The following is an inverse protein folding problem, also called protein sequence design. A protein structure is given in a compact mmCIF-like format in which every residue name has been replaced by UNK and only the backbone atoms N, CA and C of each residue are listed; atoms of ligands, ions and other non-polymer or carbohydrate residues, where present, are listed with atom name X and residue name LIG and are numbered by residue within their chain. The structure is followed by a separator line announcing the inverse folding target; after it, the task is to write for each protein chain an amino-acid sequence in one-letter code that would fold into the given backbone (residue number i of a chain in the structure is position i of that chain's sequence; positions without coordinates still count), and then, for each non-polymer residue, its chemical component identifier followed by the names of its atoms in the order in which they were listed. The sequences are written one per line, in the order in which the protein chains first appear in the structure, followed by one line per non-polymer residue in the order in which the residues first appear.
data_IF_812559297102
#
_entry.id   IF_812559297102
#
_cell.length_a   1.000
_cell.length_b   1.000
_cell.length_c   1.000
_cell.angle_alpha   90.00
_cell.angle_beta   90.00
_cell.angle_gamma   90.00
#
_symmetry.space_group_name_H-M   'P 1'
#
loop_
_entity.id
_entity.type
_entity.pdbx_description
1 polymer ?
#
# COMPACT_ATOMS: atom_id res chain seq x y z
N UNK A 1 -21.70 -53.14 3.05
CA UNK A 1 -20.68 -52.37 2.43
C UNK A 1 -20.50 -51.04 2.56
N UNK A 2 -20.27 -50.09 3.50
CA UNK A 2 -20.08 -49.12 3.94
C UNK A 2 -19.29 -47.80 2.77
N UNK A 3 -20.27 -47.27 1.82
CA UNK A 3 -19.59 -46.58 0.88
C UNK A 3 -19.24 -44.98 1.81
N UNK A 4 -17.46 -44.33 1.97
CA UNK A 4 -17.51 -43.21 3.03
C UNK A 4 -17.14 -42.33 1.80
N UNK A 5 -18.65 -41.41 1.69
CA UNK A 5 -17.73 -39.97 0.96
C UNK A 5 -17.08 -39.20 1.83
N UNK A 6 -16.05 -38.92 0.73
CA UNK A 6 -14.88 -38.15 1.25
C UNK A 6 -15.58 -36.81 0.79
N UNK A 7 -15.49 -36.23 1.97
CA UNK A 7 -16.21 -34.86 1.16
C UNK A 7 -13.96 -34.13 1.43
N UNK A 8 -13.67 -34.18 0.31
CA UNK A 8 -13.04 -32.85 0.18
C UNK A 8 -13.08 -31.37 0.14
N UNK A 9 -12.76 -31.12 1.05
CA UNK A 9 -12.64 -29.67 1.22
C UNK A 9 -11.65 -28.77 0.27
N UNK A 10 -12.30 -28.16 -0.75
CA UNK A 10 -12.01 -27.13 -2.01
C UNK A 10 -11.72 -26.24 -1.09
N UNK A 11 -10.29 -25.94 -1.00
CA UNK A 11 -9.59 -24.46 -0.57
C UNK A 11 -9.98 -24.09 -1.82
N UNK A 12 -10.91 -22.63 -2.07
CA UNK A 12 -10.68 -22.01 -3.32
C UNK A 12 -9.52 -21.17 -3.04
N UNK A 13 -9.07 -21.55 -4.25
CA UNK A 13 -8.00 -20.13 -4.41
C UNK A 13 -8.87 -19.27 -5.21
N UNK A 14 -9.03 -17.84 -4.36
CA UNK A 14 -9.07 -16.54 -4.91
C UNK A 14 -8.45 -15.93 -6.01
N UNK A 15 -8.58 -16.19 -6.97
CA UNK A 15 -7.53 -15.49 -8.06
C UNK A 15 -8.30 -14.01 -8.32
N UNK A 16 -7.10 -13.02 -8.03
CA UNK A 16 -7.93 -11.42 -8.18
C UNK A 16 -8.30 -11.31 -9.58
N UNK A 17 -9.54 -10.81 -9.85
CA UNK A 17 -9.97 -10.65 -11.29
C UNK A 17 -8.33 -10.03 -12.27
N UNK A 18 -8.78 -10.09 -13.27
CA UNK A 18 -7.61 -9.69 -14.53
C UNK A 18 -7.18 -8.13 -14.27
N UNK A 19 -8.00 -7.57 -13.77
CA UNK A 19 -7.66 -5.66 -13.49
C UNK A 19 -7.59 -5.06 -12.09
N UNK A 20 -6.95 -5.84 -11.09
CA UNK A 20 -7.12 -6.13 -9.87
C UNK A 20 -5.68 -5.77 -9.23
N UNK A 21 -5.21 -4.98 -8.14
CA UNK A 21 -3.94 -4.81 -7.57
C UNK A 21 -4.43 -5.53 -6.11
N UNK A 22 -3.44 -6.52 -5.22
CA UNK A 22 -3.50 -6.43 -4.17
C UNK A 22 -3.34 -5.39 -3.49
N UNK A 23 -3.89 -5.26 -2.06
CA UNK A 23 -3.94 -4.17 -1.13
C UNK A 23 -3.87 -4.40 0.42
N UNK A 24 -3.24 -3.98 0.91
CA UNK A 24 -3.34 -4.08 2.54
C UNK A 24 -3.80 -2.74 2.51
N UNK A 25 -4.80 -2.78 3.06
CA UNK A 25 -5.05 -1.19 4.15
C UNK A 25 -4.42 -1.14 5.32
N UNK A 26 -4.15 -0.11 5.82
CA UNK A 26 -4.01 0.47 7.52
C UNK A 26 -4.31 1.49 7.74
N UNK A 27 -5.81 1.32 8.35
CA UNK A 27 -6.05 2.08 8.88
C UNK A 27 -5.31 2.92 10.50
N UNK A 28 -5.88 4.46 10.43
CA UNK A 28 -5.04 5.02 11.41
C UNK A 28 -5.60 4.68 12.91
N UNK A 29 -6.69 3.81 12.85
CA UNK A 29 -6.91 3.07 14.39
C UNK A 29 -5.77 1.85 14.74
N UNK A 30 -4.70 1.45 13.82
CA UNK A 30 -4.01 0.47 13.62
C UNK A 30 -4.50 -0.94 13.25
N UNK A 31 -5.73 -1.04 12.76
CA UNK A 31 -6.44 -2.17 12.34
C UNK A 31 -6.46 -2.42 10.94
N UNK A 32 -6.20 -3.70 10.26
CA UNK A 32 -6.10 -3.91 8.61
C UNK A 32 -6.93 -4.17 8.08
N UNK A 33 -7.24 -3.90 6.78
CA UNK A 33 -8.00 -4.97 5.73
C UNK A 33 -6.56 -5.47 4.66
N UNK A 34 -7.26 -6.64 4.18
CA UNK A 34 -6.64 -7.34 2.77
C UNK A 34 -7.95 -7.04 1.93
N UNK A 35 -7.83 -6.89 0.43
CA UNK A 35 -8.52 -6.37 -0.28
C UNK A 35 -7.73 -6.46 -1.46
N UNK A 36 -8.46 -5.76 -2.37
CA UNK A 36 -8.61 -5.67 -3.84
C UNK A 36 -8.70 -4.43 -4.25
N UNK A 37 -8.05 -3.56 -5.22
CA UNK A 37 -8.37 -2.48 -5.95
C UNK A 37 -8.52 -2.60 -7.29
N UNK A 38 -9.72 -1.94 -7.88
CA UNK A 38 -9.65 -2.01 -9.59
C UNK A 38 -8.77 -1.12 -10.02
N UNK A 39 -7.50 -0.57 -11.12
CA UNK A 39 -7.00 0.08 -11.77
C UNK A 39 -7.89 1.43 -11.32
N UNK A 40 -8.47 1.67 -12.19
CA UNK A 40 -9.49 2.82 -12.11
C UNK A 40 -9.31 3.81 -10.51
N UNK A 41 -9.53 2.40 -9.50
CA UNK A 41 -9.40 2.79 -7.99
C UNK A 41 -8.25 3.42 -7.14
N UNK A 42 -7.15 2.57 -7.99
CA UNK A 42 -5.71 3.12 -7.66
C UNK A 42 -5.27 3.99 -8.30
N UNK A 43 -6.06 4.54 -9.66
CA UNK A 43 -5.32 5.73 -10.10
C UNK A 43 -6.38 6.93 -9.76
N UNK A 44 -7.49 7.21 -9.25
CA UNK A 44 -7.88 7.87 -8.66
C UNK A 44 -7.77 8.24 -7.36
N UNK A 45 -7.09 7.35 -6.44
CA UNK A 45 -6.37 7.18 -5.01
C UNK A 45 -4.96 7.49 -5.25
N UNK A 46 -4.24 7.62 -6.22
CA UNK A 46 -2.96 8.11 -6.07
C UNK A 46 -2.64 9.73 -6.96
N UNK A 47 -3.77 9.68 -7.77
CA UNK A 47 -4.19 11.26 -8.24
C UNK A 47 -5.00 12.31 -6.88
N UNK A 48 -5.53 11.70 -5.74
CA UNK A 48 -6.35 12.84 -4.92
C UNK A 48 -7.38 13.13 -5.60
N UNK A 49 -8.11 12.17 -6.34
CA UNK A 49 -9.45 12.53 -7.25
C UNK A 49 -10.69 11.86 -6.31
N UNK A 50 -10.76 11.37 -5.52
CA UNK A 50 -12.04 11.28 -4.39
C UNK A 50 -11.31 11.52 -3.01
N UNK A 51 -12.51 11.54 -2.33
CA UNK A 51 -11.70 11.24 -0.38
C UNK A 51 -12.48 9.76 -0.17
N UNK A 52 -13.06 9.15 -0.75
CA UNK A 52 -13.57 7.85 -0.48
C UNK A 52 -12.92 6.68 -1.11
N UNK A 53 -12.63 5.83 -1.11
CA UNK A 53 -12.07 4.67 -1.50
C UNK A 53 -12.78 3.16 -1.74
N UNK A 54 -12.86 2.44 -2.76
CA UNK A 54 -13.74 0.84 -2.66
C UNK A 54 -13.00 -0.06 -2.36
N UNK A 55 -12.67 -0.52 -1.79
CA UNK A 55 -11.89 -2.06 -1.59
C UNK A 55 -12.84 -3.22 -1.43
N UNK A 56 -12.67 -3.58 -2.52
CA UNK A 56 -12.90 -5.27 -2.57
C UNK A 56 -12.10 -6.21 -1.70
N UNK A 57 -12.71 -6.64 -0.19
CA UNK A 57 -12.13 -7.82 1.04
C UNK A 57 -12.05 -9.18 0.26
N UNK A 58 -11.31 -9.67 1.13
CA UNK A 58 -11.30 -11.07 0.58
C UNK A 58 -12.07 -12.02 0.33
N UNK A 59 -13.16 -11.83 1.50
CA UNK A 59 -14.35 -12.56 1.04
C UNK A 59 -15.46 -11.73 -0.18
N UNK A 60 -15.21 -10.98 -0.50
CA UNK A 60 -15.85 -10.41 -1.79
C UNK A 60 -16.60 -9.34 -1.65
N UNK A 61 -16.85 -8.84 -0.21
CA UNK A 61 -17.89 -7.77 -0.08
C UNK A 61 -16.91 -6.58 -0.55
N UNK A 62 -17.61 -5.13 -0.78
CA UNK A 62 -16.87 -4.20 -1.32
C UNK A 62 -16.93 -2.99 0.13
N UNK A 63 -15.87 -3.06 0.50
CA UNK A 63 -15.78 -1.96 1.30
C UNK A 63 -15.39 -0.10 1.13
N UNK A 64 -16.24 0.90 1.72
CA UNK A 64 -16.13 2.05 0.98
C UNK A 64 -15.50 2.79 2.50
N UNK A 65 -14.11 3.24 2.53
CA UNK A 65 -13.19 3.41 3.36
C UNK A 65 -13.06 5.14 2.74
N UNK A 66 -13.23 5.86 4.12
CA UNK A 66 -12.51 7.33 3.64
C UNK A 66 -11.05 7.40 4.06
N UNK A 67 -10.60 8.18 3.19
CA UNK A 67 -9.15 8.73 2.77
C UNK A 67 -8.87 9.25 4.21
N UNK A 68 -9.94 9.85 4.93
CA UNK A 68 -9.21 10.61 6.96
C UNK A 68 -9.18 9.42 7.63
N UNK A 69 -9.49 8.25 7.64
CA UNK A 69 -9.69 6.46 8.11
C UNK A 69 -8.34 5.99 7.93
N UNK A 70 -7.58 6.44 6.74
CA UNK A 70 -6.25 5.81 6.52
C UNK A 70 -5.05 6.38 7.28
N UNK A 71 -4.27 4.97 7.49
CA UNK A 71 -2.56 5.88 7.68
C UNK A 71 -1.81 5.29 6.34
N UNK A 72 -2.48 4.36 5.97
CA UNK A 72 -1.00 3.78 4.57
C UNK A 72 -1.95 2.67 3.48
N UNK A 73 -1.71 2.53 2.42
CA UNK A 73 -2.58 1.44 1.64
C UNK A 73 -0.73 1.05 1.10
N UNK A 74 -0.74 -0.29 1.03
CA UNK A 74 0.19 -1.16 0.75
C UNK A 74 -0.24 -1.71 -0.20
N UNK A 75 0.57 -1.57 -1.84
CA UNK A 75 0.07 -2.61 -2.54
C UNK A 75 1.25 -3.53 -2.92
N UNK A 76 0.35 -4.32 -3.09
CA UNK A 76 1.58 -5.94 -2.32
C UNK A 76 1.45 -6.86 -3.43
N UNK A 77 2.93 -7.29 -3.87
CA UNK A 77 2.98 -8.59 -5.01
C UNK A 77 1.58 -9.65 -3.69
N UNK A 78 1.87 -10.25 -2.89
CA UNK A 78 1.59 -11.57 -2.10
C UNK A 78 0.32 -10.74 -0.60
N UNK A 79 -0.25 -11.21 -0.03
CA UNK A 79 -1.20 -11.28 1.03
C UNK A 79 -0.15 -11.77 2.47
N UNK A 80 0.35 -12.73 2.00
CA UNK A 80 1.48 -13.15 2.94
C UNK A 80 2.61 -12.80 3.24
N UNK A 81 3.08 -11.87 2.40
CA UNK A 81 4.64 -11.02 2.48
C UNK A 81 5.71 -12.30 2.20
N UNK A 82 6.64 -11.83 2.76
CA UNK A 82 8.15 -13.10 2.72
C UNK A 82 8.34 -12.41 4.12
N UNK A 83 7.90 -13.83 4.64
CA UNK A 83 8.21 -14.19 6.34
C UNK A 83 9.48 -13.51 7.09
N UNK A 84 10.28 -14.12 6.19
CA UNK A 84 11.81 -13.54 6.62
C UNK A 84 12.68 -12.22 5.97
N UNK A 85 11.47 -11.43 5.27
CA UNK A 85 12.42 -10.34 4.69
C UNK A 85 12.26 -8.92 5.76
N UNK A 86 13.78 -8.33 6.01
CA UNK A 86 13.88 -7.50 6.32
C UNK A 86 14.03 -6.17 5.68
N UNK A 87 12.67 -5.63 5.18
CA UNK A 87 12.75 -4.67 3.99
C UNK A 87 13.25 -3.35 4.55
N UNK A 88 14.38 -2.84 3.49
CA UNK A 88 15.21 -1.66 3.76
C UNK A 88 14.06 -0.77 4.16
N UNK A 89 13.99 -0.18 5.15
CA UNK A 89 12.99 1.09 5.69
C UNK A 89 14.21 2.21 5.80
N UNK A 90 15.24 2.90 5.05
CA UNK A 90 15.80 3.86 4.97
C UNK A 90 16.99 3.35 3.65
N UNK A 91 17.33 3.97 2.64
CA UNK A 91 17.99 3.55 1.77
C UNK A 91 19.69 4.29 2.28
N UNK A 92 20.48 3.32 2.15
CA UNK A 92 21.71 3.45 2.68
C UNK A 92 22.33 4.48 1.62
N UNK A 93 22.35 5.03 0.51
CA UNK A 93 22.38 5.55 -0.49
C UNK A 93 21.36 6.50 -1.22
N UNK A 94 21.89 8.12 -2.19
CA UNK A 94 20.83 8.06 -3.02
C UNK A 94 20.20 6.94 -3.71
N UNK A 95 18.76 7.10 -3.56
CA UNK A 95 18.32 6.60 -4.54
C UNK A 95 18.79 6.34 -6.19
N UNK A 96 18.90 5.91 -6.92
CA UNK A 96 18.54 5.51 -8.34
C UNK A 96 16.73 5.89 -8.42
N UNK A 97 16.55 6.12 -9.88
CA UNK A 97 15.04 7.05 -10.57
C UNK A 97 14.81 7.87 -10.46
N UNK A 98 13.22 8.27 -10.76
CA UNK A 98 13.30 9.65 -10.58
C UNK A 98 12.16 10.54 -9.72
N UNK A 99 12.51 11.79 -8.89
CA UNK A 99 11.91 12.00 -8.11
C UNK A 99 12.41 12.52 -6.82
N UNK A 100 11.81 12.47 -5.88
CA UNK A 100 11.93 13.39 -4.15
C UNK A 100 12.36 11.84 -3.20
N UNK A 101 13.32 12.00 -2.49
CA UNK A 101 13.70 11.11 -1.75
C UNK A 101 12.85 11.96 -0.66
N UNK A 102 12.13 11.12 0.21
CA UNK A 102 11.62 11.64 0.83
C UNK A 102 11.79 10.56 2.52
N UNK A 103 11.49 11.24 3.70
CA UNK A 103 11.55 10.31 5.06
C UNK A 103 10.28 10.59 5.69
N UNK A 104 9.31 9.91 6.13
CA UNK A 104 8.20 10.43 6.97
C UNK A 104 8.07 9.78 8.24
N UNK A 105 7.60 10.74 8.88
CA UNK A 105 7.34 9.87 10.41
C UNK A 105 6.11 10.19 11.02
N UNK A 106 5.32 9.01 11.03
CA UNK A 106 3.98 8.92 11.38
C UNK A 106 4.01 9.54 13.23
N UNK A 107 2.34 9.36 13.55
CA UNK A 107 2.24 9.77 15.08
C UNK A 107 2.77 8.77 15.97
N UNK A 108 2.77 7.28 15.59
CA UNK A 108 2.85 5.91 16.32
C UNK A 108 4.41 5.76 16.22
N UNK A 109 5.35 6.76 15.86
CA UNK A 109 6.90 6.80 16.15
C UNK A 109 7.22 5.69 14.93
N UNK A 110 6.24 5.44 13.87
CA UNK A 110 6.61 4.79 12.56
C UNK A 110 7.39 5.35 11.95
N UNK A 111 8.76 5.20 11.46
CA UNK A 111 9.67 5.91 10.05
C UNK A 111 9.71 4.89 8.99
N UNK A 112 9.51 5.65 7.68
CA UNK A 112 9.34 4.68 6.56
C UNK A 112 10.08 5.69 5.43
N UNK A 113 10.98 5.59 4.54
CA UNK A 113 11.61 6.01 3.57
C UNK A 113 10.88 5.64 2.01
N UNK A 114 11.20 6.50 0.58
CA UNK A 114 11.19 6.12 0.03
C UNK A 114 11.42 7.11 -1.34
N UNK A 115 10.59 7.16 -2.35
CA UNK A 115 10.79 7.64 -3.17
C UNK A 115 9.20 8.14 -3.90
N UNK A 116 9.23 9.82 -3.48
CA UNK A 116 8.01 9.65 -4.03
C UNK A 116 7.98 10.82 -5.48
N UNK A 117 6.77 11.05 -6.16
CA UNK A 117 6.61 12.01 -7.36
C UNK A 117 6.92 13.29 -7.12
N UNK A 118 8.11 14.13 -7.57
CA UNK A 118 8.30 15.30 -7.61
C UNK A 118 6.70 16.00 -7.88
N UNK A 119 6.17 16.39 -7.71
CA UNK A 119 4.79 16.95 -8.22
C UNK A 119 3.63 18.09 -7.19
N UNK A 120 2.99 18.57 -7.60
CA UNK A 120 2.28 19.44 -6.52
C UNK A 120 1.26 17.94 -5.95
N UNK A 121 1.21 17.21 -6.52
CA UNK A 121 0.22 15.80 -5.51
C UNK A 121 0.68 15.81 -4.28
N UNK A 122 2.02 15.51 -4.66
CA UNK A 122 2.79 14.66 -3.38
C UNK A 122 2.94 15.80 -2.11
N UNK A 123 2.99 17.13 -2.50
CA UNK A 123 3.18 18.74 -1.51
C UNK A 123 1.40 18.96 -1.14
N UNK A 124 0.53 19.24 -1.90
CA UNK A 124 -0.53 19.38 -1.34
C UNK A 124 -1.27 18.26 -1.21
N UNK A 125 -1.64 17.25 -1.86
CA UNK A 125 -2.30 16.41 -1.67
C UNK A 125 -2.78 15.90 -0.83
N UNK A 126 -3.88 15.06 0.38
CA UNK A 126 -4.15 14.46 1.27
C UNK A 126 -3.28 13.17 1.15
N UNK A 127 -2.87 12.35 0.23
CA UNK A 127 -2.27 11.28 0.29
C UNK A 127 -1.01 11.36 -0.90
N UNK A 128 0.21 10.57 -0.83
CA UNK A 128 0.75 10.67 -1.77
C UNK A 128 0.95 9.43 -2.12
N UNK A 129 1.75 8.92 -3.26
CA UNK A 129 2.68 7.69 -3.57
C UNK A 129 4.19 7.91 -3.04
N UNK A 130 4.75 6.53 -2.42
CA UNK A 130 6.06 6.11 -1.78
C UNK A 130 6.28 5.11 -2.33
N UNK A 131 7.53 5.02 -2.92
CA UNK A 131 8.06 3.64 -3.81
C UNK A 131 9.18 3.23 -2.80
N UNK A 132 9.25 2.69 -1.82
CA UNK A 132 9.77 1.81 -1.15
C UNK A 132 11.21 1.72 -1.26
N UNK A 133 12.76 1.52 -0.91
CA UNK A 133 13.88 1.60 -1.30
C UNK A 133 14.07 0.45 -1.94
N UNK A 134 12.97 -0.65 -1.79
CA UNK A 134 13.49 -2.02 -1.76
C UNK A 134 12.67 -2.94 -3.00
N UNK A 135 13.39 -2.70 -4.01
CA UNK A 135 12.26 -3.53 -5.46
C UNK A 135 12.32 -5.30 -4.97
N UNK A 136 13.18 -5.98 -3.96
CA UNK A 136 12.91 -7.53 -3.74
C UNK A 136 11.58 -7.08 -2.49
N UNK A 137 11.29 -6.16 -1.80
CA UNK A 137 10.18 -6.02 -0.95
C UNK A 137 8.79 -6.52 -1.71
N UNK A 138 8.02 -6.97 -0.57
CA UNK A 138 6.63 -7.49 -1.06
C UNK A 138 5.82 -5.84 -1.48
N UNK A 139 6.03 -5.06 -0.82
CA UNK A 139 5.58 -3.48 -0.98
C UNK A 139 5.84 -2.77 -2.42
N UNK A 140 5.07 -2.97 -3.60
CA UNK A 140 5.53 -2.40 -4.47
C UNK A 140 5.41 -0.91 -5.27
N UNK A 141 4.23 -0.25 -3.72
CA UNK A 141 4.14 0.87 -3.79
C UNK A 141 3.33 1.31 -2.60
N UNK A 142 3.29 2.74 -2.15
CA UNK A 142 2.72 2.88 -0.29
C UNK A 142 2.11 4.10 -0.81
N UNK A 143 0.50 4.35 -0.49
CA UNK A 143 -0.16 5.15 -0.45
C UNK A 143 -0.15 6.33 1.21
N UNK A 144 0.37 7.37 1.25
CA UNK A 144 0.47 7.52 2.82
C UNK A 144 -0.29 8.79 2.60
N UNK A 145 -1.11 8.31 3.73
CA UNK A 145 -1.98 9.49 4.05
C UNK A 145 -1.47 10.45 5.11
N UNK A 146 -1.28 11.68 4.83
CA UNK A 146 -0.36 12.54 5.45
C UNK A 146 -1.24 12.95 6.90
N UNK A 147 -2.75 12.88 7.16
CA UNK A 147 -3.28 12.95 8.09
C UNK A 147 -2.41 12.33 9.33
N UNK A 148 -1.78 10.93 9.06
CA UNK A 148 -1.25 10.40 9.84
C UNK A 148 0.39 10.64 10.00
N UNK A 149 0.53 11.81 9.77
CA UNK A 149 2.00 12.22 9.94
C UNK A 149 2.62 12.65 10.76
N UNK A 150 3.23 12.64 11.42
CA UNK A 150 4.00 13.73 12.04
C UNK A 150 4.91 15.14 11.40
N UNK A 151 5.36 14.33 10.19
CA UNK A 151 6.00 15.04 9.41
C UNK A 151 6.73 14.40 7.54
N UNK A 152 7.10 15.22 7.58
CA UNK A 152 8.19 14.91 6.09
C UNK A 152 8.72 15.30 5.47
N UNK A 153 10.28 14.88 5.26
CA UNK A 153 11.81 15.83 5.30
C UNK A 153 11.90 14.93 3.41
N UNK A 154 12.66 15.87 2.97
CA UNK A 154 12.78 15.84 2.00
C UNK A 154 14.52 15.41 1.93
N UNK A 155 15.15 14.33 1.58
CA UNK A 155 16.40 13.95 1.78
C UNK A 155 17.63 14.23 0.77
N UNK A 156 16.86 14.29 -0.06
CA UNK A 156 17.48 14.58 -1.67
C UNK A 156 16.67 14.32 -2.98
N UNK A 157 17.08 15.08 -4.15
CA UNK A 157 16.77 14.40 -5.39
C UNK A 157 16.91 13.01 -5.90
N UNK A 158 16.09 12.19 -5.98
CA UNK A 158 16.44 11.00 -6.68
C UNK A 158 16.96 11.16 -8.22
N UNK A 159 17.87 10.36 -8.34
CA UNK A 159 18.54 10.79 -9.96
C UNK A 159 19.29 9.59 -10.51
N UNK A 160 19.63 9.28 -11.77
CA UNK A 160 20.25 7.90 -12.15
C UNK A 160 21.84 8.67 -12.24
#
# INVERSE_FOLDING_TARGET
MRERVQTATASANLSAPDDTQRVIVRYADGTTLRGYFSTDEAHGLKNNLSDRVSVRNVAGKVENIEVSDLKAIFFVKTFEGTQNYSEFKVFTHQPSGKGVWVRVHFHDGEVMEGIAPNSLGTFAGKVFSLTPPDPQSNNENVIVAKKCLKGMQILGLASD
#
